data_IF_787173357649
#
_entry.id   IF_787173357649
#
_cell.length_a   1.000
_cell.length_b   1.000
_cell.length_c   1.000
_cell.angle_alpha   90.00
_cell.angle_beta   90.00
_cell.angle_gamma   90.00
#
_symmetry.space_group_name_H-M   'P 1'
#
loop_
_entity.id
_entity.type
_entity.pdbx_description
1 polymer ?
#
# COMPACT_ATOMS: atom_id res chain seq x y z
N UNK A 1 18.56 -10.11 4.34
CA UNK A 1 17.33 -9.07 4.66
C UNK A 1 16.34 -9.21 3.87
N UNK A 2 15.93 -9.64 2.20
CA UNK A 2 14.88 -9.57 1.30
C UNK A 2 14.98 -11.01 1.21
N UNK A 3 14.35 -11.97 1.41
CA UNK A 3 14.66 -13.13 0.73
C UNK A 3 13.56 -13.22 -0.60
N UNK A 4 13.42 -14.13 -0.96
CA UNK A 4 12.57 -14.49 -1.81
C UNK A 4 11.32 -14.67 -2.03
N UNK A 5 10.28 -13.90 -2.06
CA UNK A 5 8.69 -14.18 -1.46
C UNK A 5 7.61 -13.76 -1.87
N UNK A 6 6.43 -14.14 -1.76
CA UNK A 6 4.48 -13.67 -2.77
C UNK A 6 4.93 -12.11 -2.01
N UNK A 7 4.55 -11.45 -2.70
CA UNK A 7 4.13 -9.80 -2.23
C UNK A 7 3.21 -9.57 -1.01
N UNK A 8 2.69 -10.65 -0.56
CA UNK A 8 1.63 -10.43 0.37
C UNK A 8 2.50 -10.56 1.83
N UNK A 9 3.87 -11.29 1.95
CA UNK A 9 4.43 -12.04 2.79
C UNK A 9 5.36 -10.67 3.12
N UNK A 10 5.85 -9.94 1.86
CA UNK A 10 7.20 -9.26 2.06
C UNK A 10 7.06 -8.29 3.29
N UNK A 11 5.76 -7.57 3.64
CA UNK A 11 5.84 -6.74 4.88
C UNK A 11 6.42 -7.51 6.05
N UNK A 12 6.20 -8.57 6.32
CA UNK A 12 7.04 -9.38 7.45
C UNK A 12 8.30 -10.28 6.68
N UNK A 13 8.36 -10.48 5.75
CA UNK A 13 9.56 -11.55 5.72
C UNK A 13 10.95 -10.36 5.19
N UNK A 14 10.64 -9.35 4.93
CA UNK A 14 11.75 -8.37 4.73
C UNK A 14 12.13 -7.70 5.49
N UNK A 15 13.34 -7.91 6.51
CA UNK A 15 13.79 -7.28 7.63
C UNK A 15 14.92 -5.89 6.88
N UNK A 16 14.20 -4.62 7.59
CA UNK A 16 15.44 -3.50 7.57
C UNK A 16 16.50 -4.21 8.71
N UNK A 17 17.42 -3.59 8.31
CA UNK A 17 18.93 -3.51 9.04
C UNK A 17 18.88 -3.09 10.39
N UNK A 18 17.60 -2.09 10.64
CA UNK A 18 17.59 -1.57 12.28
C UNK A 18 16.18 -1.74 12.63
N UNK A 19 15.38 -1.57 13.41
CA UNK A 19 14.62 -1.91 14.17
C UNK A 19 14.16 -2.89 15.66
N UNK A 20 13.27 -3.38 15.55
CA UNK A 20 13.08 -3.74 16.98
C UNK A 20 13.76 -5.36 17.46
N UNK A 21 14.79 -4.99 18.65
CA UNK A 21 15.25 -5.76 19.02
C UNK A 21 15.22 -5.70 20.35
N UNK A 22 15.57 -7.42 20.87
CA UNK A 22 15.78 -7.64 22.42
C UNK A 22 16.25 -6.78 23.09
N UNK A 23 17.06 -5.53 23.05
CA UNK A 23 17.76 -4.80 23.47
C UNK A 23 16.52 -3.43 23.95
N UNK A 24 17.01 -2.45 24.85
CA UNK A 24 16.45 -0.86 25.19
C UNK A 24 17.72 -0.44 24.29
N UNK A 25 17.09 1.30 23.83
CA UNK A 25 17.75 2.27 23.53
C UNK A 25 19.21 2.56 24.03
N UNK A 26 19.29 2.33 25.17
CA UNK A 26 20.32 2.36 26.33
C UNK A 26 21.65 1.54 26.18
N UNK A 27 21.25 -0.10 25.01
CA UNK A 27 21.88 -0.96 24.99
C UNK A 27 21.93 -2.44 26.39
N UNK A 28 21.21 -1.98 26.86
CA UNK A 28 20.48 -3.10 28.35
C UNK A 28 19.46 -4.66 27.12
N UNK A 29 19.49 -5.57 28.18
CA UNK A 29 18.34 -6.26 27.68
C UNK A 29 17.07 -5.89 28.12
N UNK A 30 15.89 -6.06 26.95
CA UNK A 30 14.79 -5.50 27.34
C UNK A 30 13.45 -6.74 28.10
N UNK A 31 14.43 -7.59 28.45
CA UNK A 31 13.58 -8.80 29.34
C UNK A 31 12.32 -9.45 28.18
N UNK A 32 13.00 -9.11 27.04
CA UNK A 32 11.71 -9.33 25.69
C UNK A 32 12.44 -10.83 24.94
N UNK A 33 12.24 -11.72 24.25
CA UNK A 33 12.55 -12.81 23.45
C UNK A 33 12.07 -12.57 22.08
N UNK A 34 12.60 -13.17 21.00
CA UNK A 34 12.75 -13.09 19.74
C UNK A 34 11.52 -13.45 19.30
N UNK A 35 10.66 -14.47 20.27
CA UNK A 35 9.39 -14.92 20.00
C UNK A 35 8.15 -13.50 20.46
N UNK A 36 8.15 -12.84 20.74
CA UNK A 36 7.67 -11.66 21.75
C UNK A 36 7.45 -10.58 20.64
N UNK A 37 8.97 -10.39 20.01
CA UNK A 37 8.82 -9.61 18.76
C UNK A 37 8.10 -10.15 17.55
N UNK A 38 8.59 -11.61 17.32
CA UNK A 38 7.77 -11.77 16.15
C UNK A 38 6.25 -12.02 16.22
N UNK A 39 5.70 -11.91 17.50
CA UNK A 39 4.37 -11.90 17.67
C UNK A 39 3.62 -10.65 17.52
N UNK A 40 4.93 -9.78 17.92
CA UNK A 40 4.34 -8.13 17.69
C UNK A 40 4.46 -8.45 16.32
N UNK A 41 5.57 -7.68 15.81
CA UNK A 41 5.18 -7.92 14.07
C UNK A 41 4.02 -8.76 13.34
N UNK A 42 3.72 -9.85 13.62
CA UNK A 42 2.66 -10.63 13.25
C UNK A 42 0.87 -10.11 13.75
N UNK A 43 0.86 -9.81 14.96
CA UNK A 43 -0.03 -8.73 15.23
C UNK A 43 -0.39 -7.62 14.73
N UNK A 44 0.63 -6.41 14.39
CA UNK A 44 -0.01 -5.78 13.74
C UNK A 44 0.44 -6.03 12.17
N UNK A 45 0.59 -6.74 11.59
CA UNK A 45 0.29 -7.22 10.17
C UNK A 45 -0.88 -7.78 10.03
N UNK A 46 -1.54 -8.22 10.72
CA UNK A 46 -2.68 -8.42 11.27
C UNK A 46 -3.78 -7.46 10.84
N UNK A 47 -3.47 -6.18 11.21
CA UNK A 47 -4.54 -4.97 10.60
C UNK A 47 -4.79 -5.04 9.49
N UNK A 48 -4.22 -5.12 8.17
CA UNK A 48 -4.02 -4.95 7.02
C UNK A 48 -4.98 -6.20 6.20
N UNK A 49 -5.49 -6.06 5.67
CA UNK A 49 -6.58 -7.18 4.96
C UNK A 49 -5.59 -7.22 3.89
N UNK A 50 -6.20 -8.82 3.19
CA UNK A 50 -4.76 -9.74 2.15
C UNK A 50 -4.85 -8.55 0.90
N UNK A 51 -5.96 -8.07 0.31
CA UNK A 51 -5.08 -7.11 -1.13
C UNK A 51 -4.69 -6.49 -0.68
N UNK A 52 -4.77 -5.27 0.79
CA UNK A 52 -3.52 -4.19 1.00
C UNK A 52 -2.06 -4.91 0.99
N UNK A 53 -1.77 -5.91 1.77
CA UNK A 53 -0.96 -6.57 2.09
C UNK A 53 -0.25 -6.62 0.44
N UNK A 54 -0.77 -7.10 -0.20
CA UNK A 54 -0.55 -7.39 -1.79
C UNK A 54 0.20 -5.80 -2.66
N UNK A 55 -0.95 -5.34 -2.46
CA UNK A 55 -0.52 -3.79 -2.88
C UNK A 55 0.55 -3.14 -2.28
N UNK A 56 0.75 -3.32 -0.79
CA UNK A 56 1.86 -2.85 -0.22
C UNK A 56 3.13 -3.46 -0.47
N UNK A 57 2.68 -4.54 -0.31
CA UNK A 57 4.12 -5.47 -0.57
C UNK A 57 5.06 -5.72 -1.88
N UNK A 58 4.05 -5.06 -3.39
CA UNK A 58 4.59 -4.45 -4.46
C UNK A 58 5.13 -3.10 -4.36
N UNK A 59 4.67 -2.62 -3.68
CA UNK A 59 5.11 -0.54 -3.60
C UNK A 59 6.55 -1.07 -3.10
N UNK A 60 6.75 -1.91 -1.86
CA UNK A 60 7.92 -2.05 -1.03
C UNK A 60 9.04 -2.88 -1.64
N UNK A 61 8.98 -3.41 -2.69
CA UNK A 61 9.54 -3.87 -3.75
C UNK A 61 9.96 -3.26 -4.60
N UNK A 62 9.07 -2.12 -5.19
CA UNK A 62 9.41 -0.59 -6.19
C UNK A 62 10.05 0.42 -5.22
N UNK A 63 10.25 0.33 -4.20
CA UNK A 63 10.65 0.94 -3.41
C UNK A 63 12.67 0.64 -2.92
N UNK A 64 12.63 -0.93 -2.53
CA UNK A 64 13.95 -1.17 -2.28
C UNK A 64 14.22 -1.44 -3.84
N UNK A 65 13.78 -1.75 -5.07
CA UNK A 65 14.66 -1.55 -6.56
C UNK A 65 15.22 -0.45 -6.93
N UNK A 66 14.11 0.93 -6.32
CA UNK A 66 14.70 2.49 -6.24
C UNK A 66 15.71 2.18 -5.31
N UNK A 67 15.93 1.94 -4.10
CA UNK A 67 17.17 2.53 -3.25
C UNK A 67 18.03 1.82 -4.24
N UNK A 68 18.48 0.49 -4.48
CA UNK A 68 19.01 -0.51 -5.56
C UNK A 68 19.67 0.31 -6.41
N UNK A 69 19.02 1.16 -7.58
CA UNK A 69 19.36 1.70 -8.21
C UNK A 69 20.41 2.99 -7.98
N UNK A 70 19.75 3.76 -7.05
CA UNK A 70 20.48 4.57 -6.30
C UNK A 70 21.70 4.39 -5.59
N UNK A 71 21.97 3.07 -5.06
CA UNK A 71 22.81 2.46 -4.50
C UNK A 71 23.01 3.32 -3.16
N UNK A 72 21.54 2.98 -2.42
CA UNK A 72 21.41 3.95 -0.66
C UNK A 72 21.58 2.48 -0.04
N UNK A 73 22.44 2.54 1.00
CA UNK A 73 22.94 1.38 1.87
C UNK A 73 21.88 1.12 2.13
N UNK A 74 21.58 0.17 3.08
CA UNK A 74 20.50 -0.81 4.13
C UNK A 74 20.40 0.16 5.11
N UNK A 75 21.34 0.84 5.61
CA UNK A 75 21.21 1.57 6.78
C UNK A 75 20.38 2.87 6.34
N UNK A 76 20.26 3.51 5.22
CA UNK A 76 19.68 4.63 4.50
C UNK A 76 18.26 4.54 4.37
N UNK A 77 17.54 3.29 3.79
CA UNK A 77 16.76 2.67 3.55
C UNK A 77 15.82 2.81 4.77
N UNK A 78 15.62 2.33 6.11
CA UNK A 78 14.88 2.50 7.17
C UNK A 78 15.52 2.46 8.57
N UNK A 79 15.22 3.78 9.14
CA UNK A 79 13.86 4.30 8.71
C UNK A 79 14.35 5.15 7.51
N UNK A 80 13.53 5.58 6.47
CA UNK A 80 13.74 6.04 5.30
C UNK A 80 13.12 7.99 5.41
N UNK A 81 14.35 8.59 5.09
CA UNK A 81 13.88 9.93 5.30
C UNK A 81 12.65 10.66 4.12
N UNK A 82 12.15 11.97 4.72
CA UNK A 82 11.47 12.27 3.91
C UNK A 82 11.94 12.42 2.43
N UNK A 83 13.06 12.99 2.20
CA UNK A 83 13.71 13.06 0.70
C UNK A 83 14.17 11.95 -0.05
N UNK A 84 14.04 10.90 0.98
CA UNK A 84 14.10 9.44 0.11
C UNK A 84 12.79 8.84 0.07
N UNK A 85 11.86 9.42 0.26
CA UNK A 85 10.48 8.97 -0.09
C UNK A 85 9.99 10.15 -1.05
N UNK A 86 10.72 11.13 -0.80
CA UNK A 86 10.13 12.06 -2.02
C UNK A 86 10.25 11.88 -3.22
N UNK A 87 11.77 11.83 -3.19
CA UNK A 87 12.63 10.92 -4.45
C UNK A 87 12.35 9.88 -4.84
N UNK A 88 11.92 8.95 -3.90
CA UNK A 88 11.06 7.45 -4.83
C UNK A 88 10.11 7.91 -5.62
N UNK A 89 8.77 8.49 -4.88
CA UNK A 89 7.55 8.98 -5.65
C UNK A 89 8.05 9.59 -6.53
N UNK A 90 8.76 10.44 -6.80
CA UNK A 90 9.26 11.61 -7.91
C UNK A 90 9.47 10.71 -9.19
N UNK A 91 10.55 9.85 -8.89
CA UNK A 91 10.93 8.65 -9.86
C UNK A 91 9.65 8.05 -10.55
N UNK A 92 8.88 7.80 -10.04
CA UNK A 92 7.40 7.16 -10.48
C UNK A 92 6.74 8.25 -10.78
N UNK A 93 6.92 9.33 -10.96
CA UNK A 93 5.49 10.32 -11.25
C UNK A 93 5.25 10.29 -12.69
N UNK A 94 3.89 10.04 -13.09
CA UNK A 94 3.43 10.15 -14.15
C UNK A 94 3.92 8.93 -14.79
N UNK A 95 4.11 8.09 -14.90
CA UNK A 95 4.36 6.55 -15.26
C UNK A 95 2.85 5.95 -14.72
N UNK A 96 2.80 5.85 -13.37
CA UNK A 96 1.50 5.33 -12.72
C UNK A 96 0.08 6.10 -11.90
N UNK A 97 -0.73 5.67 -11.64
CA UNK A 97 -1.92 6.42 -10.88
C UNK A 97 -1.36 6.87 -9.75
N UNK A 98 -1.55 8.07 -9.52
CA UNK A 98 -1.40 8.63 -8.04
C UNK A 98 -1.70 7.97 -7.01
N UNK A 99 -3.21 7.18 -6.80
CA UNK A 99 -3.50 6.31 -6.15
C UNK A 99 -2.40 4.80 -6.25
N UNK A 100 -1.88 4.69 -6.86
CA UNK A 100 -1.02 3.56 -7.14
C UNK A 100 0.38 3.81 -6.47
N UNK A 101 0.39 5.04 -6.38
CA UNK A 101 1.72 5.88 -5.95
C UNK A 101 1.27 6.17 -3.82
N UNK A 102 0.22 6.46 -4.21
CA UNK A 102 0.00 6.59 -2.55
C UNK A 102 -0.04 5.11 -2.18
N UNK A 103 -0.14 4.13 -2.37
CA UNK A 103 -0.51 3.54 -1.96
C UNK A 103 1.50 2.25 -1.84
N UNK A 104 2.23 2.78 -2.65
CA UNK A 104 3.44 2.86 -2.26
C UNK A 104 4.07 3.51 -1.40
N UNK A 105 3.77 4.21 -1.23
CA UNK A 105 4.01 4.90 0.06
C UNK A 105 3.76 4.78 1.39
N UNK A 106 2.03 4.08 1.70
CA UNK A 106 1.39 3.67 2.44
C UNK A 106 2.29 2.09 3.22
N UNK A 107 2.39 1.63 2.09
CA UNK A 107 3.36 0.27 2.22
C UNK A 107 4.61 0.38 2.07
N UNK A 108 5.46 1.31 2.60
CA UNK A 108 6.57 1.27 3.02
C UNK A 108 6.34 2.06 4.44
N UNK A 109 5.61 2.90 4.56
CA UNK A 109 5.20 3.49 6.02
C UNK A 109 4.40 1.67 7.08
N UNK A 110 3.52 1.08 6.41
CA UNK A 110 3.62 0.37 6.61
C UNK A 110 4.76 -1.13 7.29
N UNK A 111 5.50 -1.32 6.56
CA UNK A 111 6.74 -1.99 6.74
C UNK A 111 7.22 -1.45 7.80
N UNK A 112 7.81 -0.10 7.98
CA UNK A 112 8.31 0.51 8.83
C UNK A 112 7.91 -0.12 10.42
N UNK A 113 6.51 0.25 10.58
CA UNK A 113 5.65 0.52 11.51
C UNK A 113 5.63 -1.20 12.55
N UNK A 114 5.57 -1.74 11.36
CA UNK A 114 5.41 -3.20 11.54
C UNK A 114 7.16 -3.74 12.05
N UNK A 115 8.23 -3.35 11.77
CA UNK A 115 9.60 -3.54 12.27
C UNK A 115 9.83 -2.85 13.34
N UNK A 116 8.92 -1.89 13.53
CA UNK A 116 9.20 -0.95 15.09
C UNK A 116 10.36 0.55 14.43
N UNK A 117 10.31 1.11 13.68
CA UNK A 117 11.15 2.12 12.91
C UNK A 117 9.99 3.21 13.05
N UNK A 118 10.63 4.17 13.45
CA UNK A 118 10.46 5.58 12.90
C UNK A 118 9.80 5.87 11.77
N UNK A 119 8.84 7.09 11.67
CA UNK A 119 8.05 7.30 10.88
C UNK A 119 7.99 8.83 10.86
N UNK A 120 9.45 9.47 10.65
CA UNK A 120 8.79 11.05 10.66
C UNK A 120 8.92 11.24 9.35
N UNK A 121 7.65 11.97 8.60
CA UNK A 121 7.44 12.70 7.24
C UNK A 121 7.25 13.57 7.88
N UNK A 122 7.28 15.15 7.20
CA UNK A 122 5.72 16.30 7.12
C UNK A 122 5.02 15.58 6.55
N UNK A 123 4.01 16.61 6.97
CA UNK A 123 2.33 15.94 6.52
C UNK A 123 2.26 16.60 5.48
N UNK A 124 2.60 18.38 5.68
CA UNK A 124 2.23 19.24 4.61
C UNK A 124 2.80 18.50 3.08
N UNK A 125 4.25 19.16 3.31
CA UNK A 125 4.78 17.96 2.32
C UNK A 125 4.53 16.77 1.65
N UNK A 126 4.02 15.66 2.67
CA UNK A 126 3.51 14.59 2.04
C UNK A 126 2.05 14.65 1.29
N UNK A 127 0.99 15.40 1.72
CA UNK A 127 0.08 16.30 1.19
C UNK A 127 0.26 16.88 0.34
N UNK A 128 1.06 17.91 -0.33
CA UNK A 128 1.58 18.59 -1.51
C UNK A 128 2.34 17.65 -2.55
N UNK A 129 3.40 16.18 -2.47
CA UNK A 129 3.41 15.41 -3.04
C UNK A 129 2.24 14.38 -3.63
N UNK A 130 1.55 14.36 -3.02
CA UNK A 130 0.03 13.33 -2.90
C UNK A 130 -0.72 14.37 -3.93
N UNK A 131 -0.81 15.50 -4.39
CA UNK A 131 -1.37 16.60 -5.21
C UNK A 131 -0.80 16.56 -6.58
N UNK A 132 0.75 16.63 -6.52
CA UNK A 132 1.59 16.42 -7.39
C UNK A 132 1.26 15.47 -7.97
N UNK A 133 1.38 14.01 -8.29
CA UNK A 133 1.25 12.70 -8.31
C UNK A 133 0.22 12.74 -9.45
N UNK A 134 -0.84 13.10 -8.56
CA UNK A 134 -2.38 12.86 -9.01
C UNK A 134 -2.59 13.85 -10.21
N UNK A 135 -2.40 15.24 -10.11
CA UNK A 135 -1.60 15.90 -11.45
C UNK A 135 -0.65 15.25 -12.61
N UNK A 136 0.02 14.75 -12.16
CA UNK A 136 0.88 14.13 -12.97
C UNK A 136 0.33 12.71 -13.83
N UNK A 137 -0.19 12.14 -13.38
CA UNK A 137 -0.74 11.08 -13.51
C UNK A 137 -1.39 10.63 -14.66
N UNK A 138 -1.04 9.48 -15.62
CA UNK A 138 -0.86 9.37 -16.75
C UNK A 138 -2.34 9.39 -17.46
N UNK A 139 -2.78 9.97 -18.50
CA UNK A 139 -4.50 10.04 -18.99
C UNK A 139 -5.34 8.76 -18.54
N UNK A 140 -4.23 7.65 -19.77
CA UNK A 140 -4.78 6.25 -19.42
C UNK A 140 -4.97 5.32 -18.04
N UNK A 141 -4.62 5.97 -17.04
CA UNK A 141 -4.64 5.61 -15.82
C UNK A 141 -6.15 6.22 -14.90
N UNK A 142 -6.64 6.82 -15.98
CA UNK A 142 -7.86 7.40 -15.78
C UNK A 142 -9.25 6.54 -16.38
N UNK A 143 -9.86 6.07 -15.61
CA UNK A 143 -11.45 5.45 -15.89
C UNK A 143 -12.23 6.47 -16.77
N UNK A 144 -12.76 6.37 -18.11
CA UNK A 144 -13.26 6.96 -19.42
C UNK A 144 -14.60 7.10 -18.12
N UNK A 145 -15.54 8.43 -17.99
CA UNK A 145 -16.81 8.44 -17.95
C UNK A 145 -17.42 7.05 -18.17
N UNK A 146 -18.75 6.16 -17.32
CA UNK A 146 -19.35 5.38 -18.06
C UNK A 146 -20.68 6.10 -18.79
N UNK A 147 -20.91 5.28 -19.80
CA UNK A 147 -22.09 5.69 -19.92
C UNK A 147 -23.53 5.92 -18.89
N UNK A 148 -24.16 6.92 -18.87
CA UNK A 148 -25.54 6.90 -18.00
C UNK A 148 -26.31 5.59 -18.23
N UNK A 149 -26.68 4.81 -17.16
CA UNK A 149 -27.54 3.90 -17.17
C UNK A 149 -29.21 4.90 -17.69
N UNK A 150 -29.59 4.82 -18.87
CA UNK A 150 -30.97 5.41 -19.51
C UNK A 150 -31.92 3.81 -19.30
N UNK A 151 -33.41 4.21 -19.57
CA UNK A 151 -34.62 3.76 -19.25
C UNK A 151 -34.37 2.80 -20.10
N UNK A 152 -34.29 3.16 -21.44
CA UNK A 152 -34.38 1.90 -22.30
C UNK A 152 -33.26 0.81 -22.09
N UNK A 153 -32.21 1.17 -21.34
CA UNK A 153 -31.13 0.19 -20.52
C UNK A 153 -31.83 -0.51 -19.73
N UNK A 154 -32.59 -0.01 -18.66
CA UNK A 154 -33.44 -0.56 -17.43
C UNK A 154 -34.51 -1.46 -18.59
N UNK A 155 -35.38 -1.12 -18.75
CA UNK A 155 -36.13 -2.05 -19.82
C UNK A 155 -35.48 -2.83 -20.43
N UNK A 156 -34.42 -3.28 -21.01
CA UNK A 156 -33.74 -3.87 -21.87
C UNK A 156 -33.65 -5.53 -20.73
N UNK A 157 -32.63 -4.68 -19.66
CA UNK A 157 -32.32 -5.62 -18.64
C UNK A 157 -34.00 -6.10 -17.79
N UNK A 158 -35.14 -5.49 -17.66
CA UNK A 158 -36.14 -5.56 -17.37
C UNK A 158 -36.89 -7.36 -18.11
N UNK A 159 -37.00 -7.04 -19.28
CA UNK A 159 -37.05 -8.25 -20.43
C UNK A 159 -36.46 -9.28 -20.15
N UNK A 160 -35.26 -9.61 -19.68
CA UNK A 160 -34.74 -10.84 -19.32
C UNK A 160 -34.41 -11.54 -18.07
N UNK A 161 -35.45 -10.03 -16.84
CA UNK A 161 -35.39 -10.64 -15.90
C UNK A 161 -36.80 -11.07 -15.43
N UNK A 162 -36.98 -12.46 -14.56
CA UNK A 162 -38.01 -13.03 -14.58
C UNK A 162 -38.43 -12.65 -12.99
N UNK A 163 -39.21 -11.88 -13.02
CA UNK A 163 -40.04 -11.49 -11.54
C UNK A 163 -40.51 -12.24 -10.73
N UNK A 164 -41.12 -13.49 -10.65
CA UNK A 164 -41.67 -14.77 -10.27
C UNK A 164 -40.40 -15.25 -9.77
N UNK A 165 -39.06 -14.87 -9.46
CA UNK A 165 -38.25 -15.63 -9.06
C UNK A 165 -37.84 -14.12 -7.74
N UNK A 166 -37.44 -14.30 -6.88
CA UNK A 166 -37.02 -13.57 -5.87
C UNK A 166 -35.76 -13.13 -5.80
N UNK A 167 -34.96 -13.54 -6.67
CA UNK A 167 -33.38 -13.44 -6.73
C UNK A 167 -33.36 -12.01 -7.85
N UNK A 168 -34.36 -12.38 -9.27
CA UNK A 168 -34.40 -11.27 -10.15
C UNK A 168 -35.36 -10.12 -9.87
N UNK A 169 -36.43 -10.45 -8.91
CA UNK A 169 -37.44 -9.15 -8.03
C UNK A 169 -36.41 -8.53 -7.33
N UNK A 170 -35.16 -8.85 -6.73
CA UNK A 170 -34.82 -8.23 -5.66
C UNK A 170 -33.77 -7.04 -6.54
N UNK A 171 -33.01 -7.87 -7.87
CA UNK A 171 -32.48 -7.00 -8.58
C UNK A 171 -32.93 -5.92 -9.75
N UNK A 172 -34.17 -6.29 -9.99
CA UNK A 172 -34.78 -5.39 -10.54
C UNK A 172 -35.41 -4.05 -9.34
N UNK A 173 -35.73 -4.21 -8.21
CA UNK A 173 -35.85 -3.43 -7.31
C UNK A 173 -34.49 -2.43 -7.26
N UNK A 174 -33.80 -2.59 -7.51
CA UNK A 174 -32.59 -1.99 -7.19
C UNK A 174 -32.11 -1.30 -8.30
N UNK A 175 -32.59 -1.39 -9.55
CA UNK A 175 -32.10 -0.60 -10.57
C UNK A 175 -32.96 0.56 -10.58
N UNK A 176 -34.18 0.92 -9.82
CA UNK A 176 -34.80 1.75 -9.98
C UNK A 176 -35.19 3.03 -9.24
#
# INVERSE_FOLDING_TARGET
>A
LRPACLARHRLLQWRPAAGRTTFTASGEPSGLAEHDLQRVRNVMASALADSTTKTYGAGLLAFHAFCDERRLSEAQRAPASADVMQAFLASLAGMYAGTTLTNYFYGVRAWHLIHGLSWDMNEAATQTMFRAIERLAPASSRRKKRAPVTEEVISKIRQRLDTGQAMHAAVFACLT
#
